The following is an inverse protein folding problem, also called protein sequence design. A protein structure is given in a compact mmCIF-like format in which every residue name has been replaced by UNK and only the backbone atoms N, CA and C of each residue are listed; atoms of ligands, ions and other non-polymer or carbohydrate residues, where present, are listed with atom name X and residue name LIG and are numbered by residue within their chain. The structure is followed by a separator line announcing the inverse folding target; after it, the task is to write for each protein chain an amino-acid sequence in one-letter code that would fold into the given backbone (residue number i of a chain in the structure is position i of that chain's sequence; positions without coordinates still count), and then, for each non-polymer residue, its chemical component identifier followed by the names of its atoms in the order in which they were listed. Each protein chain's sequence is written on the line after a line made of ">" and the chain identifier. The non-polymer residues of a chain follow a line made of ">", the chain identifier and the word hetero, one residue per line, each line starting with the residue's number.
data_IF_645976508872
#
_entry.id   IF_645976508872
#
_cell.length_a   1.000
_cell.length_b   1.000
_cell.length_c   1.000
_cell.angle_alpha   90.00
_cell.angle_beta   90.00
_cell.angle_gamma   90.00
#
_symmetry.space_group_name_H-M   'P 1'
#
loop_
_entity.id
_entity.type
_entity.pdbx_description
1 polymer ?
#
# COMPACT_ATOMS: atom_id res chain seq x y z
N UNK A 1 -5.93 -9.47 7.94
CA UNK A 1 -6.52 -8.36 7.35
C UNK A 1 -7.83 -8.88 6.96
N UNK A 2 -8.97 -8.92 7.09
CA UNK A 2 -10.43 -9.71 7.01
C UNK A 2 -10.37 -9.15 5.49
N UNK A 3 -11.05 -10.13 4.38
CA UNK A 3 -11.68 -10.04 2.70
C UNK A 3 -12.82 -9.71 3.13
N UNK A 4 -13.36 -9.02 2.43
CA UNK A 4 -15.03 -8.83 1.84
C UNK A 4 -15.22 -8.98 0.43
N UNK A 5 -15.72 -9.97 0.65
CA UNK A 5 -16.26 -10.64 -0.71
C UNK A 5 -17.68 -9.88 -1.27
N UNK A 6 -17.93 -9.92 -2.50
CA UNK A 6 -19.31 -8.99 -3.39
C UNK A 6 -20.53 -8.99 -2.47
N UNK A 7 -20.80 -10.29 -2.03
CA UNK A 7 -22.02 -10.74 -1.24
C UNK A 7 -21.94 -10.37 0.22
N UNK A 8 -20.86 -9.75 0.76
CA UNK A 8 -20.80 -8.88 1.55
C UNK A 8 -20.47 -9.86 2.72
N UNK A 9 -20.31 -11.25 2.67
CA UNK A 9 -19.19 -12.37 3.23
C UNK A 9 -17.99 -11.57 3.77
N UNK A 10 -17.84 -11.75 4.88
CA UNK A 10 -16.37 -12.16 6.27
C UNK A 10 -15.65 -13.14 6.05
N UNK A 11 -14.55 -12.87 5.03
CA UNK A 11 -14.05 -13.93 5.47
C UNK A 11 -12.22 -13.79 6.55
N UNK A 12 -12.34 -14.45 7.46
CA UNK A 12 -11.15 -14.15 8.53
C UNK A 12 -10.12 -14.98 7.66
N UNK A 13 -9.48 -14.30 6.49
CA UNK A 13 -8.16 -14.84 5.89
C UNK A 13 -7.09 -13.76 7.05
N UNK A 14 -5.97 -14.53 6.86
CA UNK A 14 -4.80 -13.78 7.50
C UNK A 14 -3.67 -13.38 6.18
N UNK A 15 -3.80 -12.65 5.61
CA UNK A 15 -2.99 -12.01 4.93
C UNK A 15 -1.70 -11.43 5.28
N UNK A 16 -0.60 -11.81 4.77
CA UNK A 16 0.92 -10.54 5.31
C UNK A 16 1.35 -10.70 3.73
N UNK A 17 1.48 -9.24 3.46
CA UNK A 17 1.87 -8.64 2.16
C UNK A 17 3.55 -9.24 1.87
N UNK A 18 3.67 -9.35 0.86
CA UNK A 18 5.04 -9.72 0.88
C UNK A 18 5.52 -10.01 -0.90
N UNK A 19 6.70 -10.45 -1.20
CA UNK A 19 7.38 -10.15 -2.60
C UNK A 19 7.63 -11.92 -2.51
N UNK A 20 6.97 -12.75 -4.05
CA UNK A 20 7.43 -14.11 -4.29
C UNK A 20 8.39 -13.81 -5.48
N UNK A 21 9.48 -14.17 -5.03
CA UNK A 21 10.73 -14.12 -6.54
C UNK A 21 9.88 -15.64 -7.64
N UNK A 22 9.58 -15.19 -8.21
CA UNK A 22 8.90 -15.94 -9.27
C UNK A 22 10.35 -16.36 -10.16
N UNK A 23 10.88 -17.17 -10.17
CA UNK A 23 12.08 -17.99 -10.78
C UNK A 23 11.22 -18.39 -11.96
N UNK A 24 11.78 -17.52 -13.62
CA UNK A 24 10.98 -18.42 -15.00
C UNK A 24 11.05 -19.66 -15.38
N UNK A 25 10.55 -20.43 -14.21
CA UNK A 25 10.54 -22.51 -15.17
C UNK A 25 9.36 -22.22 -16.12
N UNK A 26 9.42 -22.28 -16.95
CA UNK A 26 8.86 -22.70 -18.52
C UNK A 26 8.19 -24.02 -18.00
N UNK A 27 7.74 -24.38 -17.25
CA UNK A 27 6.97 -25.92 -17.23
C UNK A 27 5.53 -26.03 -17.73
N UNK A 28 4.96 -26.51 -18.23
CA UNK A 28 3.07 -26.50 -17.96
C UNK A 28 3.04 -27.41 -17.21
N UNK A 29 2.19 -26.54 -15.95
CA UNK A 29 1.48 -27.02 -15.38
C UNK A 29 0.11 -27.34 -15.27
N UNK A 30 -0.21 -28.77 -15.04
CA UNK A 30 -1.76 -29.48 -15.30
C UNK A 30 -2.16 -28.87 -13.98
N UNK A 31 -3.13 -28.12 -13.61
CA UNK A 31 -3.69 -28.30 -11.97
C UNK A 31 -4.60 -29.29 -12.34
N UNK A 32 -4.26 -30.40 -11.63
CA UNK A 32 -5.30 -31.31 -11.16
C UNK A 32 -6.47 -31.04 -10.47
N UNK A 33 -7.01 -31.21 -10.37
CA UNK A 33 -8.37 -30.86 -9.18
C UNK A 33 -7.59 -31.76 -8.36
N UNK A 34 -6.76 -31.07 -7.20
CA UNK A 34 -6.36 -32.22 -5.56
C UNK A 34 -7.48 -31.58 -4.84
N UNK A 35 -8.03 -32.84 -4.67
CA UNK A 35 -8.80 -32.69 -3.79
C UNK A 35 -9.24 -32.14 -2.41
N UNK A 36 -10.30 -31.55 -2.42
CA UNK A 36 -10.48 -30.84 -0.83
C UNK A 36 -9.85 -29.41 -0.49
N UNK A 37 -10.35 -28.27 -1.10
CA UNK A 37 -10.70 -26.96 -1.14
C UNK A 37 -10.77 -25.92 -2.16
N UNK A 38 -11.71 -25.83 -2.67
CA UNK A 38 -12.29 -24.92 -3.56
C UNK A 38 -12.08 -23.19 -3.28
N UNK A 39 -11.53 -22.98 -2.99
CA UNK A 39 -11.38 -21.22 -2.71
C UNK A 39 -12.53 -20.42 -2.91
N UNK A 40 -13.58 -20.47 -2.80
CA UNK A 40 -15.02 -20.17 -3.20
C UNK A 40 -14.81 -18.46 -2.20
N UNK A 41 -14.05 -17.82 -2.90
CA UNK A 41 -14.53 -16.20 -2.78
C UNK A 41 -15.49 -15.91 -3.20
N UNK A 42 -16.52 -16.37 -3.77
CA UNK A 42 -18.32 -15.98 -3.72
C UNK A 42 -18.63 -17.82 -3.73
N UNK A 43 -20.29 -17.43 -2.86
CA UNK A 43 -21.48 -18.26 -3.91
C UNK A 43 -21.50 -18.26 -5.49
N UNK A 44 -20.37 -18.40 -5.88
CA UNK A 44 -20.24 -18.83 -7.42
C UNK A 44 -19.52 -20.20 -7.49
N UNK A 45 -20.53 -21.29 -7.97
CA UNK A 45 -19.80 -22.72 -7.59
C UNK A 45 -19.13 -22.94 -9.29
N UNK A 46 -19.26 -21.90 -10.61
CA UNK A 46 -18.33 -21.90 -11.66
C UNK A 46 -17.33 -20.89 -11.67
N UNK A 47 -17.22 -19.78 -10.72
CA UNK A 47 -16.39 -19.13 -10.91
C UNK A 47 -14.94 -18.66 -10.10
N UNK A 48 -14.02 -19.97 -11.07
CA UNK A 48 -12.65 -20.58 -10.58
C UNK A 48 -11.88 -19.50 -10.88
N UNK A 49 -10.78 -18.93 -9.84
CA UNK A 49 -9.87 -18.25 -10.47
C UNK A 49 -8.99 -19.02 -10.76
N UNK A 50 -7.91 -18.59 -12.40
CA UNK A 50 -6.56 -19.81 -12.25
C UNK A 50 -5.51 -19.50 -11.22
N UNK A 51 -5.33 -20.36 -10.39
CA UNK A 51 -4.50 -20.29 -9.29
C UNK A 51 -3.17 -21.06 -9.99
N UNK A 52 -1.83 -20.30 -9.58
CA UNK A 52 -0.72 -21.10 -9.99
C UNK A 52 -0.30 -22.04 -8.63
N UNK A 53 0.38 -22.97 -9.42
CA UNK A 53 1.28 -23.66 -8.18
C UNK A 53 2.55 -22.84 -8.24
N UNK A 54 3.03 -22.87 -6.92
CA UNK A 54 4.72 -22.22 -6.54
C UNK A 54 5.55 -23.30 -5.84
N UNK A 55 6.43 -23.40 -6.48
CA UNK A 55 7.12 -24.89 -5.79
C UNK A 55 8.55 -23.93 -5.23
N UNK A 56 8.80 -24.83 -4.41
CA UNK A 56 10.52 -24.33 -4.21
C UNK A 56 10.69 -22.54 -3.60
N UNK A 57 9.77 -22.22 -2.92
CA UNK A 57 9.93 -20.75 -2.87
C UNK A 57 10.76 -20.51 -1.53
N UNK A 58 11.60 -18.86 -2.20
CA UNK A 58 12.74 -18.97 -1.66
C UNK A 58 12.18 -17.43 -1.28
N UNK A 59 13.27 -16.52 0.17
CA UNK A 59 13.44 -15.29 0.40
C UNK A 59 12.31 -14.88 1.59
N UNK A 60 12.08 -13.52 1.84
CA UNK A 60 12.06 -13.18 3.52
C UNK A 60 10.30 -13.62 3.65
N UNK A 61 9.58 -13.91 2.89
CA UNK A 61 8.41 -14.47 3.20
C UNK A 61 8.13 -15.55 3.73
N UNK A 62 9.20 -16.38 3.83
CA UNK A 62 9.33 -17.64 4.54
C UNK A 62 9.73 -17.65 6.09
N UNK A 63 10.65 -16.19 6.16
CA UNK A 63 11.13 -16.25 7.76
C UNK A 63 9.89 -15.55 8.37
N UNK A 64 9.04 -15.22 7.78
CA UNK A 64 7.78 -14.93 8.82
C UNK A 64 7.25 -15.70 9.13
N UNK A 65 6.97 -15.39 10.99
CA UNK A 65 6.41 -16.24 11.88
C UNK A 65 4.78 -17.02 11.43
N UNK A 66 4.22 -16.44 10.57
CA UNK A 66 3.27 -16.23 10.03
C UNK A 66 2.94 -17.36 8.72
N UNK A 67 2.72 -18.78 9.23
CA UNK A 67 2.14 -19.83 8.02
C UNK A 67 1.12 -19.26 7.02
N UNK A 68 1.66 -18.63 5.89
CA UNK A 68 0.43 -18.04 4.40
C UNK A 68 0.36 -19.74 4.03
N UNK A 69 -0.62 -19.83 3.18
CA UNK A 69 -0.98 -21.04 2.25
C UNK A 69 -0.59 -20.74 0.62
N UNK A 70 -0.30 -19.10 0.66
CA UNK A 70 -0.21 -18.80 -0.76
C UNK A 70 -0.04 -17.49 -1.06
N UNK A 71 -0.05 -16.76 -2.06
CA UNK A 71 0.80 -15.20 -2.54
C UNK A 71 -0.50 -15.10 -3.28
N UNK A 72 -1.93 -13.63 -3.07
CA UNK A 72 -2.55 -13.07 -3.75
C UNK A 72 -2.24 -12.28 -4.47
N UNK A 73 -1.87 -12.29 -5.95
CA UNK A 73 -1.81 -11.40 -7.04
C UNK A 73 -2.44 -10.20 -7.20
N UNK A 74 -2.34 -9.40 -6.89
CA UNK A 74 -3.17 -7.81 -6.75
C UNK A 74 -2.87 -6.85 -7.85
N UNK A 75 -1.86 -6.92 -8.97
CA UNK A 75 -1.52 -6.39 -9.85
C UNK A 75 -2.75 -6.13 -10.90
N UNK A 76 -2.40 -4.71 -11.54
CA UNK A 76 -3.23 -4.60 -12.73
C UNK A 76 -2.76 -5.98 -13.84
N UNK A 77 -2.36 -6.44 -13.50
CA UNK A 77 -2.17 -7.68 -15.00
C UNK A 77 -2.95 -8.38 -15.10
N UNK A 78 -3.20 -9.21 -16.47
CA UNK A 78 -4.13 -10.26 -16.86
C UNK A 78 -4.77 -11.50 -16.05
N UNK A 79 -3.60 -11.51 -15.35
CA UNK A 79 -3.17 -12.83 -14.54
C UNK A 79 -4.01 -12.48 -12.79
N UNK A 80 -4.22 -10.98 -12.40
CA UNK A 80 -4.40 -10.61 -11.53
C UNK A 80 -5.81 -11.33 -10.77
N UNK A 81 -6.13 -11.44 -9.28
CA UNK A 81 -7.71 -11.95 -9.11
C UNK A 81 -8.47 -11.01 -9.32
N UNK A 82 -8.26 -9.86 -8.99
CA UNK A 82 -9.57 -8.69 -9.32
C UNK A 82 -9.82 -9.03 -11.15
N UNK A 83 -8.80 -8.70 -12.01
CA UNK A 83 -8.91 -8.47 -13.25
C UNK A 83 -9.77 -10.28 -13.78
N UNK A 84 -9.38 -11.30 -12.98
CA UNK A 84 -9.94 -12.56 -13.16
C UNK A 84 -11.32 -12.67 -13.21
N UNK A 85 -11.56 -12.23 -11.61
CA UNK A 85 -12.89 -12.14 -11.57
C UNK A 85 -13.75 -10.85 -12.54
N UNK A 86 -13.37 -9.95 -12.58
CA UNK A 86 -13.62 -8.98 -13.49
C UNK A 86 -14.33 -9.08 -14.99
N UNK A 87 -13.29 -10.06 -15.54
CA UNK A 87 -13.55 -11.06 -17.00
C UNK A 87 -14.64 -11.73 -16.68
N UNK A 88 -15.58 -12.45 -15.83
CA UNK A 88 -16.50 -13.47 -15.81
C UNK A 88 -17.14 -12.45 -15.40
N UNK A 89 -17.34 -10.92 -15.16
CA UNK A 89 -18.15 -10.12 -14.47
C UNK A 89 -18.76 -10.52 -13.14
N UNK A 90 -18.12 -10.95 -12.19
CA UNK A 90 -18.70 -10.97 -10.90
C UNK A 90 -18.45 -9.90 -10.18
N UNK A 91 -17.06 -8.82 -10.64
CA UNK A 91 -17.11 -7.57 -10.16
C UNK A 91 -16.57 -7.08 -11.23
N UNK A 92 -16.75 -5.48 -10.76
CA UNK A 92 -15.69 -4.57 -11.18
C UNK A 92 -14.41 -4.66 -11.14
N UNK A 93 -13.34 -4.20 -12.17
CA UNK A 93 -11.90 -4.51 -11.94
C UNK A 93 -11.32 -3.57 -10.93
N UNK A 94 -11.62 -3.23 -9.98
CA UNK A 94 -11.36 -2.65 -8.38
C UNK A 94 -11.26 -3.75 -7.34
N UNK A 95 -9.72 -3.03 -6.64
CA UNK A 95 -9.64 -3.55 -5.70
C UNK A 95 -9.40 -2.27 -4.03
N UNK A 96 -9.69 -2.59 -2.94
CA UNK A 96 -9.06 -1.73 -2.17
C UNK A 96 -8.65 -2.69 -0.66
N UNK A 97 -7.55 -1.78 0.05
CA UNK A 97 -7.52 -1.86 1.18
C UNK A 97 -7.34 -1.11 2.52
N UNK A 98 -7.33 -1.49 3.66
CA UNK A 98 -7.19 -0.46 4.82
C UNK A 98 -6.81 -1.00 6.06
N UNK A 99 -5.78 -0.60 6.29
CA UNK A 99 -4.66 -1.23 7.68
C UNK A 99 -5.24 -0.06 8.32
N UNK A 100 -5.24 -0.98 9.30
CA UNK A 100 -5.65 -0.18 11.09
C UNK A 100 -4.06 0.27 11.41
N UNK A 101 -4.77 1.50 12.15
CA UNK A 101 -3.59 2.11 13.04
C UNK A 101 -3.09 1.69 13.99
N UNK A 102 -3.97 0.58 14.50
CA UNK A 102 -4.36 -0.01 16.11
C UNK A 102 -3.79 -1.29 15.73
N UNK A 103 -2.71 -2.11 16.30
CA UNK A 103 -2.66 -3.61 15.87
C UNK A 103 -3.12 -4.16 16.38
N UNK A 104 -3.88 -3.86 17.22
CA UNK A 104 -5.48 -5.15 18.12
C UNK A 104 -6.32 -4.74 17.33
N UNK A 105 -6.51 -3.63 16.47
CA UNK A 105 -7.95 -3.87 15.57
C UNK A 105 -7.50 -4.44 14.36
N UNK A 106 -8.37 -5.51 13.40
CA UNK A 106 -8.03 -6.21 11.98
C UNK A 106 -8.14 -5.07 11.18
N UNK A 107 -7.05 -4.98 9.85
CA UNK A 107 -7.69 -3.94 9.15
C UNK A 107 -8.79 -4.66 7.85
N UNK A 108 -9.05 -4.15 6.74
CA UNK A 108 -9.78 -4.93 5.49
C UNK A 108 -9.38 -4.98 4.21
N UNK A 109 -9.51 -5.45 3.59
CA UNK A 109 -9.24 -5.70 1.95
C UNK A 109 -10.88 -5.91 1.20
N UNK A 110 -11.08 -5.66 0.16
CA UNK A 110 -12.30 -6.01 -0.80
C UNK A 110 -12.07 -6.05 -2.16
N UNK A 111 -12.95 -6.46 -3.05
CA UNK A 111 -12.88 -6.79 -4.04
C UNK A 111 -14.06 -6.00 -4.70
N UNK A 112 -13.89 -5.51 -6.22
CA UNK A 112 -14.74 -4.68 -6.34
C UNK A 112 -15.01 -3.10 -6.29
N UNK A 113 -15.78 -2.61 -6.52
CA UNK A 113 -16.46 -1.21 -6.18
C UNK A 113 -17.13 -0.80 -4.82
N UNK A 114 -17.64 -1.61 -4.35
CA UNK A 114 -18.59 -1.94 -3.36
C UNK A 114 -18.41 -0.89 -1.94
N UNK A 115 -16.64 -1.01 -1.74
CA UNK A 115 -16.55 -0.46 -0.39
C UNK A 115 -15.77 0.79 -0.74
N UNK A 116 -15.46 0.92 -2.37
CA UNK A 116 -14.65 2.59 -2.42
C UNK A 116 -16.15 3.85 -1.71
N UNK A 117 -15.79 4.57 -1.64
CA UNK A 117 -16.55 6.14 -0.81
C UNK A 117 -16.62 6.76 -2.46
N UNK A 118 -18.21 7.13 -2.53
CA UNK A 118 -18.40 8.23 -3.77
C UNK A 118 -17.52 9.55 -3.25
N UNK A 119 -17.33 9.90 -2.51
CA UNK A 119 -16.72 11.12 -2.55
C UNK A 119 -15.53 11.46 -0.93
N UNK A 120 -14.65 12.11 -1.17
CA UNK A 120 -13.86 12.19 -0.09
C UNK A 120 -12.41 11.38 -0.62
N UNK A 121 -12.31 10.75 -1.18
CA UNK A 121 -11.19 10.20 -2.11
C UNK A 121 -10.25 11.05 -2.94
N UNK A 122 -9.52 10.96 -2.79
CA UNK A 122 -8.28 11.82 -3.94
C UNK A 122 -7.47 10.69 -4.54
N UNK A 123 -7.66 10.73 -6.14
CA UNK A 123 -7.48 9.81 -7.11
C UNK A 123 -6.24 10.29 -7.48
N UNK A 124 -5.11 9.81 -8.36
CA UNK A 124 -4.09 10.13 -9.27
C UNK A 124 -3.91 8.77 -10.28
N UNK A 125 -3.81 9.21 -11.55
CA UNK A 125 -3.57 8.45 -12.44
C UNK A 125 -2.85 7.82 -12.61
N UNK A 126 -2.38 6.10 -12.87
CA UNK A 126 -1.85 5.15 -12.61
C UNK A 126 -0.86 5.32 -14.19
N UNK A 127 0.72 5.49 -14.26
CA UNK A 127 1.62 5.59 -15.05
C UNK A 127 1.54 4.20 -15.86
N UNK A 128 1.41 4.34 -17.31
CA UNK A 128 1.07 3.01 -18.06
C UNK A 128 3.01 3.00 -18.38
N UNK A 129 3.39 1.63 -17.86
CA UNK A 129 4.70 1.20 -18.11
C UNK A 129 4.49 -0.39 -18.24
N UNK A 130 5.86 -0.97 -18.53
CA UNK A 130 5.76 -2.45 -18.66
C UNK A 130 5.89 -3.05 -18.00
N UNK A 131 5.69 -2.64 -16.74
CA UNK A 131 5.92 -3.29 -15.28
C UNK A 131 4.19 -3.47 -14.62
N UNK A 132 3.48 -4.55 -14.30
CA UNK A 132 2.54 -4.54 -13.89
C UNK A 132 2.30 -4.18 -12.30
N UNK A 133 2.87 -2.82 -11.90
CA UNK A 133 3.21 -1.90 -10.61
C UNK A 133 2.32 -0.73 -10.60
N UNK A 134 1.54 -0.53 -9.38
CA UNK A 134 0.85 0.59 -9.58
C UNK A 134 1.66 1.93 -9.14
N UNK A 135 2.10 2.66 -10.23
CA UNK A 135 2.96 3.54 -10.03
C UNK A 135 2.27 5.19 -10.95
N UNK A 136 2.96 6.47 -10.18
CA UNK A 136 2.57 7.09 -10.19
C UNK A 136 3.93 8.24 -10.57
N UNK A 137 3.66 9.53 -10.37
CA UNK A 137 4.53 10.64 -10.19
C UNK A 137 4.19 11.66 -9.27
N UNK A 138 5.24 11.78 -8.52
CA UNK A 138 5.45 13.42 -7.21
C UNK A 138 5.72 14.37 -8.00
N UNK A 139 5.58 15.74 -7.70
CA UNK A 139 5.77 17.04 -7.85
C UNK A 139 7.45 17.25 -7.09
N UNK A 140 6.89 17.00 -6.06
CA UNK A 140 7.69 17.29 -4.74
C UNK A 140 7.37 16.36 -3.48
N UNK A 141 8.52 16.33 -2.74
CA UNK A 141 7.95 15.63 -1.27
C UNK A 141 8.31 17.13 0.04
N UNK A 142 7.59 17.33 0.75
CA UNK A 142 8.18 18.38 1.95
C UNK A 142 7.96 17.43 3.32
N UNK A 143 8.31 17.86 4.32
CA UNK A 143 8.11 17.88 5.29
C UNK A 143 7.99 19.01 6.29
N UNK A 144 6.49 19.30 7.14
CA UNK A 144 6.66 20.40 7.61
C UNK A 144 6.32 22.23 6.91
N UNK A 145 5.90 21.51 5.37
CA UNK A 145 5.96 22.72 4.74
C UNK A 145 7.58 23.13 3.63
N UNK A 146 8.63 22.42 4.29
CA UNK A 146 10.13 22.49 3.85
C UNK A 146 10.07 21.58 2.80
N UNK A 147 10.59 21.55 1.20
CA UNK A 147 10.78 20.51 0.30
C UNK A 147 12.23 20.01 0.50
N UNK A 148 12.24 18.58 0.64
CA UNK A 148 12.65 17.90 0.80
C UNK A 148 14.52 17.31 -0.29
N UNK A 149 13.71 18.01 -1.30
CA UNK A 149 14.39 17.69 -2.61
C UNK A 149 15.93 18.86 -2.85
N UNK A 150 16.95 17.98 -3.05
CA UNK A 150 18.12 19.17 -3.21
C UNK A 150 18.24 19.98 -4.43
N UNK A 151 18.77 21.40 -4.18
CA UNK A 151 18.55 22.56 -5.52
C UNK A 151 18.65 21.88 -6.88
N UNK A 152 19.28 21.27 -7.28
CA UNK A 152 19.52 20.50 -8.47
C UNK A 152 18.04 19.14 -8.93
N UNK A 153 17.41 18.63 -7.95
CA UNK A 153 16.32 18.22 -8.13
C UNK A 153 15.52 18.44 -7.98
N UNK A 154 15.04 19.97 -7.52
CA UNK A 154 14.02 20.72 -7.05
C UNK A 154 12.83 20.81 -8.89
N UNK A 155 11.64 20.75 -8.58
CA UNK A 155 10.61 20.50 -9.73
C UNK A 155 10.65 19.17 -10.95
N UNK A 156 11.84 18.63 -10.14
CA UNK A 156 11.79 16.84 -11.27
C UNK A 156 11.12 15.78 -10.46
N UNK A 157 9.91 15.58 -11.66
CA UNK A 157 9.30 14.26 -11.09
C UNK A 157 9.71 13.34 -10.74
N UNK A 158 9.18 12.77 -9.60
CA UNK A 158 9.46 11.18 -8.94
C UNK A 158 8.88 10.35 -9.39
N UNK A 159 9.10 9.55 -10.04
CA UNK A 159 8.10 8.26 -9.94
C UNK A 159 8.11 7.28 -8.47
N UNK A 160 6.82 7.10 -8.15
CA UNK A 160 6.31 6.81 -6.92
C UNK A 160 5.21 5.42 -7.34
N UNK A 161 5.75 4.39 -6.59
CA UNK A 161 5.62 3.05 -6.54
C UNK A 161 3.88 2.78 -5.12
N UNK A 162 3.21 2.88 -5.12
CA UNK A 162 2.14 2.00 -3.81
C UNK A 162 2.41 0.80 -3.90
N UNK A 163 2.79 0.21 -2.57
CA UNK A 163 3.57 -1.10 -2.91
C UNK A 163 3.10 -1.62 -1.45
N UNK A 164 1.79 -2.65 -1.16
CA UNK A 164 1.40 -2.89 -0.11
C UNK A 164 2.51 -4.31 0.71
N UNK A 165 3.33 -4.60 -0.24
CA UNK A 165 4.24 -5.48 -0.35
C UNK A 165 5.28 -5.25 0.50
N UNK A 166 5.53 -4.39 0.74
CA UNK A 166 6.85 -3.28 1.58
C UNK A 166 6.67 -3.32 2.66
N UNK A 167 7.29 -3.64 3.91
CA UNK A 167 6.68 -2.81 5.09
C UNK A 167 7.17 -1.56 5.27
N UNK A 168 8.21 -0.86 4.98
CA UNK A 168 8.80 0.52 5.40
C UNK A 168 8.30 1.06 3.57
N UNK A 169 8.49 2.27 3.91
CA UNK A 169 8.76 2.95 3.04
C UNK A 169 10.07 3.57 2.36
N UNK A 170 10.93 3.77 1.43
CA UNK A 170 11.74 4.04 0.53
C UNK A 170 12.04 5.32 -0.25
N UNK A 171 12.80 6.31 0.45
CA UNK A 171 12.58 7.35 -0.51
C UNK A 171 14.07 7.28 -0.91
N UNK A 172 14.41 7.78 -2.37
CA UNK A 172 15.68 8.13 -3.07
C UNK A 172 16.50 8.80 -1.98
N UNK A 173 18.01 8.08 -2.07
CA UNK A 173 18.81 8.86 -0.93
C UNK A 173 18.53 10.33 -0.52
N UNK A 174 18.90 11.32 -1.76
CA UNK A 174 19.14 12.49 -1.43
C UNK A 174 17.47 12.63 -0.90
N UNK A 175 16.46 12.73 -0.94
CA UNK A 175 14.99 12.94 -0.19
C UNK A 175 15.70 12.34 1.50
N UNK A 176 15.80 11.09 1.41
CA UNK A 176 16.23 10.16 2.76
C UNK A 176 17.01 11.15 3.32
N UNK A 177 18.40 11.51 3.16
CA UNK A 177 19.47 12.27 4.13
C UNK A 177 18.77 13.51 4.33
N UNK A 178 18.56 14.70 3.29
CA UNK A 178 17.36 15.55 3.92
C UNK A 178 16.34 15.46 5.05
N UNK A 179 15.64 14.37 4.85
CA UNK A 179 14.46 13.96 5.56
C UNK A 179 15.45 13.67 7.28
N UNK A 180 16.29 12.83 7.42
CA UNK A 180 17.28 12.75 8.40
C UNK A 180 17.50 14.16 8.84
N UNK A 181 18.34 14.93 8.01
CA UNK A 181 18.93 16.08 8.48
C UNK A 181 17.37 17.21 9.44
N UNK A 182 16.29 16.96 8.45
CA UNK A 182 15.14 17.96 9.12
C UNK A 182 14.32 17.07 10.64
N UNK A 183 14.54 16.30 10.80
CA UNK A 183 14.10 15.08 12.03
C UNK A 183 15.29 15.59 13.06
N UNK A 184 16.33 15.41 12.73
CA UNK A 184 17.09 16.07 14.08
C UNK A 184 17.59 17.28 14.40
N UNK A 185 17.43 18.23 13.35
CA UNK A 185 16.77 19.75 13.73
C UNK A 185 15.44 19.95 14.18
N UNK A 186 14.39 18.89 14.24
CA UNK A 186 13.17 19.09 14.92
C UNK A 186 13.24 18.49 16.33
N UNK A 187 14.50 17.60 16.32
CA UNK A 187 14.37 16.90 18.14
C UNK A 187 16.04 17.32 18.68
N UNK A 188 16.13 18.89 19.04
CA UNK A 188 17.62 18.86 19.51
C UNK A 188 18.39 17.99 20.91
N UNK A 189 16.88 17.49 20.89
CA UNK A 189 17.67 17.24 22.75
C UNK A 189 17.68 15.59 22.48
N UNK A 190 17.80 14.91 20.94
CA UNK A 190 17.58 13.26 21.00
C UNK A 190 18.81 13.16 20.03
N UNK A 191 19.76 12.07 20.70
CA UNK A 191 21.31 11.62 20.34
C UNK A 191 20.82 10.44 19.38
N UNK A 192 21.57 10.28 18.52
CA UNK A 192 21.86 9.26 17.22
C UNK A 192 22.27 7.81 18.05
N UNK A 193 21.37 6.67 18.21
CA UNK A 193 21.74 5.38 19.01
C UNK A 193 21.75 4.31 17.96
N UNK A 194 23.44 4.37 17.54
CA UNK A 194 23.88 3.36 16.27
C UNK A 194 23.97 2.20 17.06
N UNK A 195 23.93 1.58 18.41
CA UNK A 195 23.55 0.49 19.07
C UNK A 195 22.29 -0.08 18.63
N UNK A 196 21.25 0.66 18.49
CA UNK A 196 19.92 0.21 17.82
C UNK A 196 19.63 -0.30 16.75
N UNK A 197 20.19 -1.69 16.86
CA UNK A 197 19.67 -2.20 14.70
C UNK A 197 18.35 -2.44 14.71
N UNK A 198 17.36 -1.85 15.19
CA UNK A 198 15.59 -1.79 14.96
C UNK A 198 15.56 -1.23 13.42
N UNK A 199 16.03 -0.47 13.27
CA UNK A 199 15.95 0.77 12.09
C UNK A 199 17.03 1.07 11.77
N UNK A 200 17.39 1.67 10.83
CA UNK A 200 18.94 2.12 10.16
C UNK A 200 19.08 3.43 10.57
N UNK A 201 17.75 4.21 10.91
CA UNK A 201 17.74 5.68 11.54
C UNK A 201 17.07 5.45 12.76
N UNK A 202 17.54 5.49 14.11
CA UNK A 202 17.31 5.63 15.32
C UNK A 202 17.42 6.79 16.19
N UNK A 203 17.07 7.83 16.95
CA UNK A 203 17.56 8.52 17.91
C UNK A 203 16.97 8.25 19.18
N UNK A 204 17.64 8.67 20.56
CA UNK A 204 16.97 8.56 21.78
C UNK A 204 16.89 9.54 22.49
N UNK A 205 15.98 9.30 22.95
CA UNK A 205 15.40 11.21 23.53
C UNK A 205 15.81 10.87 25.03
N UNK A 206 15.92 12.11 25.87
CA UNK A 206 16.22 12.34 26.77
C UNK A 206 15.42 12.02 28.13
N UNK A 207 14.23 11.51 27.78
CA UNK A 207 12.96 10.87 28.48
C UNK A 207 12.86 9.30 27.89
N UNK A 208 11.76 8.74 28.71
CA UNK A 208 11.49 7.40 28.47
C UNK A 208 10.13 7.94 27.52
N UNK A 209 10.51 6.77 26.23
CA UNK A 209 9.04 7.36 25.35
C UNK A 209 8.15 5.74 25.29
N UNK A 210 7.46 5.40 25.47
CA UNK A 210 6.42 4.57 25.30
C UNK A 210 5.95 3.60 23.91
N UNK A 211 5.31 5.45 23.52
CA UNK A 211 4.48 5.26 22.28
C UNK A 211 5.15 6.24 21.45
N UNK A 212 4.43 6.17 19.86
CA UNK A 212 4.74 7.68 19.10
C UNK A 212 3.84 9.06 19.94
N UNK A 213 2.68 8.76 20.43
CA UNK A 213 2.19 9.77 21.36
C UNK A 213 2.94 10.75 21.84
N UNK A 214 3.74 10.18 22.71
CA UNK A 214 4.64 10.92 23.60
C UNK A 214 5.50 11.82 23.18
N UNK A 215 5.50 11.82 21.38
CA UNK A 215 6.40 12.45 20.82
C UNK A 215 6.20 13.46 19.62
N UNK A 216 5.10 12.45 19.04
CA UNK A 216 4.26 12.60 18.01
C UNK A 216 4.62 14.55 17.22
N UNK A 217 3.72 14.92 18.40
CA UNK A 217 4.01 16.70 17.94
C UNK A 217 5.40 17.47 17.71
N UNK A 218 6.25 16.87 18.15
CA UNK A 218 8.05 17.25 18.17
C UNK A 218 7.96 17.16 16.22
N UNK A 219 6.96 16.58 15.54
CA UNK A 219 7.70 15.71 14.11
C UNK A 219 6.32 16.27 13.83
N UNK A 220 6.45 17.09 12.22
CA UNK A 220 5.87 17.47 11.21
C UNK A 220 5.27 16.23 9.74
N UNK A 221 3.95 16.45 9.40
CA UNK A 221 4.03 15.13 8.19
C UNK A 221 4.62 14.95 7.30
N UNK A 222 5.17 14.47 6.03
CA UNK A 222 5.68 14.18 4.84
C UNK A 222 4.29 14.16 4.28
N UNK A 223 4.40 15.41 3.54
CA UNK A 223 3.58 15.53 2.27
C UNK A 223 4.12 15.47 0.89
N UNK A 224 3.54 14.09 0.17
CA UNK A 224 3.46 14.47 -1.09
C UNK A 224 3.19 14.88 -2.11
N UNK A 225 3.30 15.43 -2.66
CA UNK A 225 2.13 16.09 -4.03
C UNK A 225 2.32 15.64 -5.45
N UNK A 226 0.95 15.52 -6.14
CA UNK A 226 0.93 15.00 -7.32
C UNK A 226 0.79 16.14 -7.77
N UNK A 227 1.08 15.59 -9.51
CA UNK A 227 0.82 17.01 -10.57
C UNK A 227 -0.86 17.30 -10.58
N UNK A 228 -0.90 18.66 -10.52
CA UNK A 228 -2.46 18.60 -10.79
C UNK A 228 -2.90 18.13 -12.16
N UNK A 229 -4.21 17.71 -12.02
CA UNK A 229 -4.97 17.70 -12.99
C UNK A 229 -6.39 18.52 -13.89
N UNK A 230 -6.57 18.93 -15.05
CA UNK A 230 -7.12 19.48 -15.01
C UNK A 230 -8.70 20.06 -13.55
N UNK A 231 -8.86 19.69 -13.04
CA UNK A 231 -9.26 19.92 -11.45
C UNK A 231 -8.09 20.43 -10.84
N UNK A 232 -8.64 21.31 -10.08
CA UNK A 232 -7.85 22.68 -9.25
C UNK A 232 -7.79 22.27 -7.46
N UNK A 233 -8.01 20.62 -7.63
CA UNK A 233 -7.91 20.11 -6.00
C UNK A 233 -6.35 19.50 -6.29
N UNK A 234 -5.79 19.70 -4.85
CA UNK A 234 -4.55 19.60 -4.83
C UNK A 234 -4.08 18.31 -3.98
N UNK A 235 -3.96 17.21 -4.89
CA UNK A 235 -3.54 15.66 -4.74
C UNK A 235 -2.46 15.57 -4.05
N UNK A 236 -2.47 15.70 -2.61
CA UNK A 236 -1.75 15.18 -1.44
C UNK A 236 -1.79 14.16 -0.76
N UNK A 237 -0.79 13.25 -0.82
CA UNK A 237 -0.78 11.84 0.19
C UNK A 237 0.07 12.43 1.34
N UNK A 238 -0.48 12.36 2.14
CA UNK A 238 -0.07 12.91 3.58
C UNK A 238 0.47 11.31 4.37
N UNK A 239 1.75 11.57 5.23
CA UNK A 239 2.11 10.45 5.91
C UNK A 239 2.28 11.13 7.25
N UNK A 240 1.57 11.06 8.08
CA UNK A 240 1.71 11.22 9.80
C UNK A 240 2.20 10.53 10.37
N UNK A 241 3.24 11.02 11.62
CA UNK A 241 4.22 10.54 12.32
C UNK A 241 4.22 9.27 12.60
N UNK A 242 2.87 8.98 13.05
CA UNK A 242 2.30 7.79 13.22
C UNK A 242 2.54 6.28 12.49
N UNK A 243 2.40 7.20 11.11
CA UNK A 243 3.23 6.43 10.11
C UNK A 243 4.49 6.39 9.29
N UNK A 244 5.55 6.92 10.07
CA UNK A 244 6.67 6.67 9.46
C UNK A 244 7.73 6.67 11.06
N UNK A 245 7.12 7.13 12.12
CA UNK A 245 8.11 6.27 13.55
C UNK A 245 7.30 5.04 14.26
N UNK A 246 8.19 4.91 14.51
CA UNK A 246 8.63 3.39 14.85
C UNK A 246 9.60 3.63 16.58
N UNK A 247 8.66 3.19 17.48
CA UNK A 247 8.95 3.19 18.94
C UNK A 247 10.08 1.95 18.98
N UNK A 248 11.51 1.99 18.89
CA UNK A 248 11.51 0.17 19.51
C UNK A 248 11.80 -0.53 20.56
N UNK A 249 12.08 -1.28 21.28
CA UNK A 249 12.02 -1.93 22.37
C UNK A 249 12.97 -1.03 23.62
N UNK A 250 14.02 -0.60 22.85
CA UNK A 250 15.28 0.86 23.87
C UNK A 250 14.45 1.38 24.23
N UNK A 251 13.27 1.79 24.10
CA UNK A 251 12.36 3.12 23.68
C UNK A 251 13.24 4.54 22.71
N UNK A 252 13.85 3.72 21.49
CA UNK A 252 14.59 4.66 21.06
C UNK A 252 13.18 5.20 20.04
N UNK A 253 13.46 6.11 19.14
CA UNK A 253 12.64 6.91 17.98
C UNK A 253 13.20 6.38 16.61
N UNK A 254 12.97 5.56 16.10
CA UNK A 254 13.44 5.00 14.69
C UNK A 254 12.74 5.28 13.52
N UNK A 255 13.00 5.64 12.37
CA UNK A 255 12.44 6.24 11.10
C UNK A 255 12.37 4.99 10.43
N UNK A 256 11.18 4.88 10.62
CA UNK A 256 10.30 3.90 9.29
C UNK A 256 10.13 4.44 7.60
N UNK A 257 11.11 4.88 7.27
CA UNK A 257 11.15 5.53 6.01
C UNK A 257 12.65 5.19 5.90
N UNK A 258 13.33 4.33 4.63
CA UNK A 258 14.61 4.08 4.40
C UNK A 258 15.08 4.19 3.48
N UNK A 259 16.87 3.95 2.82
CA UNK A 259 17.25 4.00 1.59
C UNK A 259 16.54 3.51 0.81
N UNK A 260 16.39 4.01 -0.55
CA UNK A 260 15.93 3.28 -1.44
C UNK A 260 17.14 2.83 -2.29
N UNK A 261 18.02 3.12 -1.99
CA UNK A 261 19.52 2.49 -2.63
C UNK A 261 19.61 0.50 -1.84
N UNK A 262 19.04 0.43 -0.88
CA UNK A 262 18.82 -0.98 -0.50
C UNK A 262 18.58 -1.75 -0.86
N UNK A 263 17.71 -1.23 -1.65
CA UNK A 263 16.44 -1.93 -2.42
C UNK A 263 16.80 -1.91 -4.03
N UNK A 264 17.59 -1.79 -4.36
CA UNK A 264 18.33 -0.90 -5.81
C UNK A 264 16.96 0.07 -6.75
N UNK A 265 16.01 0.52 -5.81
CA UNK A 265 15.08 2.25 -6.24
C UNK A 265 16.13 3.27 -6.07
N UNK A 266 16.74 3.34 -6.58
CA UNK A 266 17.92 4.51 -6.08
C UNK A 266 16.86 6.04 -6.63
N UNK A 267 16.00 5.85 -7.52
CA UNK A 267 15.45 6.96 -8.40
C UNK A 267 13.93 7.20 -7.82
N UNK A 268 13.39 6.19 -7.15
CA UNK A 268 11.98 5.92 -7.32
C UNK A 268 11.44 5.83 -5.28
N UNK A 269 10.41 6.34 -5.10
CA UNK A 269 9.95 6.86 -4.21
C UNK A 269 8.57 5.05 -3.92
N UNK A 270 9.00 4.35 -3.20
CA UNK A 270 7.98 3.11 -2.72
C UNK A 270 7.35 3.47 -1.45
N UNK A 271 5.83 3.52 -1.80
CA UNK A 271 5.15 3.92 -0.50
C UNK A 271 4.71 2.22 0.31
N UNK A 272 5.56 1.89 1.16
CA UNK A 272 5.39 0.78 2.14
C UNK A 272 3.83 0.61 3.11
N UNK A 273 3.63 -0.81 3.87
CA UNK A 273 2.45 -0.33 4.25
C UNK A 273 2.56 0.55 5.42
N UNK A 274 3.66 1.05 5.98
CA UNK A 274 3.82 1.81 7.17
C UNK A 274 2.95 3.29 6.98
N UNK A 275 3.30 3.92 5.61
CA UNK A 275 2.64 4.95 5.07
C UNK A 275 1.43 4.81 5.07
N UNK A 276 0.69 3.34 4.28
CA UNK A 276 -0.55 3.02 4.21
C UNK A 276 -1.79 2.82 5.23
N UNK A 277 -1.05 2.71 6.56
CA UNK A 277 -1.84 3.03 7.91
C UNK A 277 -2.80 3.69 8.23
N UNK A 278 -4.34 4.22 8.62
CA UNK A 278 -5.19 4.76 8.81
C UNK A 278 -5.75 4.92 7.30
N UNK A 279 -5.55 4.80 5.84
CA UNK A 279 -5.76 5.00 4.96
C UNK A 279 -6.90 3.84 4.23
N UNK A 280 -7.75 3.88 3.61
CA UNK A 280 -8.66 3.47 3.05
C UNK A 280 -8.12 3.41 1.26
N UNK A 281 -6.94 2.63 0.49
CA UNK A 281 -6.32 2.72 -0.51
C UNK A 281 -7.27 2.15 -1.38
N UNK A 282 -7.73 2.49 -2.45
CA UNK A 282 -8.28 1.72 -4.08
C UNK A 282 -7.55 1.74 -5.05
N UNK A 283 -7.25 0.64 -5.73
CA UNK A 283 -6.78 0.43 -7.23
C UNK A 283 -8.03 0.28 -7.96
N UNK A 284 -8.39 1.09 -8.84
CA UNK A 284 -9.13 1.22 -9.80
C UNK A 284 -8.96 0.75 -11.31
N UNK A 285 -8.53 0.09 -11.53
CA UNK A 285 -8.20 -1.12 -12.75
C UNK A 285 -8.80 -0.51 -14.10
N UNK A 286 -9.93 -0.81 -14.00
CA UNK A 286 -10.78 -0.14 -15.03
C UNK A 286 -10.92 1.49 -15.49
N UNK A 287 -10.72 2.48 -14.80
CA UNK A 287 -10.30 4.12 -14.75
C UNK A 287 -8.76 4.17 -14.76
N UNK A 288 -7.57 3.13 -14.62
CA UNK A 288 -6.80 3.16 -14.65
C UNK A 288 -6.08 4.32 -13.54
N UNK A 289 -6.30 4.59 -12.09
CA UNK A 289 -6.04 5.05 -11.28
C UNK A 289 -5.95 4.39 -9.94
N UNK A 290 -5.21 4.81 -9.10
CA UNK A 290 -4.93 4.33 -7.76
C UNK A 290 -5.88 5.84 -6.71
N UNK A 291 -6.23 5.26 -5.43
CA UNK A 291 -6.85 6.23 -4.63
C UNK A 291 -6.79 6.33 -3.38
N UNK A 292 -7.04 7.72 -2.43
CA UNK A 292 -6.92 7.09 -0.99
C UNK A 292 -7.95 7.94 -0.47
N UNK A 293 -8.54 7.58 1.11
CA UNK A 293 -8.94 8.87 1.13
C UNK A 293 -8.65 8.55 3.38
N UNK A 294 -8.62 8.65 4.61
CA UNK A 294 -8.46 9.11 5.57
C UNK A 294 -9.45 7.59 5.63
N UNK A 295 -9.16 7.05 6.82
CA UNK A 295 -10.48 6.12 7.01
C UNK A 295 -9.44 5.20 8.52
N UNK A 296 -10.15 4.82 9.51
CA UNK A 296 -10.04 4.21 10.66
C UNK A 296 -10.19 3.01 10.26
N UNK A 297 -10.38 2.17 9.58
CA UNK A 297 -10.10 0.60 8.79
C UNK A 297 -10.44 -0.39 9.65
N UNK A 298 -11.93 -0.42 10.88
CA UNK A 298 -12.65 -1.09 11.35
C UNK A 298 -13.40 -1.54 10.81
N UNK A 299 -14.29 -0.36 10.41
CA UNK A 299 -15.54 -0.87 9.79
C UNK A 299 -15.85 -0.30 8.48
N UNK A 300 -15.99 -1.42 7.42
CA UNK A 300 -16.32 -1.28 6.31
C UNK A 300 -17.70 -0.35 5.52
N UNK A 301 -17.62 0.72 5.09
CA UNK A 301 -18.73 1.06 4.96
C UNK A 301 -19.02 0.54 3.24
N UNK A 302 -20.03 -0.19 2.95
CA UNK A 302 -20.86 -0.36 1.43
C UNK A 302 -21.85 0.89 1.15
N UNK A 303 -20.63 1.34 0.32
CA UNK A 303 -21.82 2.56 -0.99
C UNK A 303 -23.17 2.34 -0.90
N UNK A 304 -23.97 2.65 -0.57
CA UNK A 304 -25.80 2.52 -0.82
C UNK A 304 -25.32 2.44 -2.12
N UNK A 305 -25.77 1.33 -3.00
CA UNK A 305 -25.48 0.51 -4.52
C UNK A 305 -26.98 1.59 -5.31
N UNK A 306 -26.58 1.92 -6.21
CA UNK A 306 -27.33 1.10 -7.33
C UNK A 306 -26.70 0.32 -7.83
N UNK A 307 -27.08 -1.04 -8.48
CA UNK A 307 -26.67 -2.86 -8.30
C UNK A 307 -25.89 -2.18 -9.93
N UNK A 308 -24.24 -2.70 -9.93
CA UNK A 308 -23.59 -3.24 -10.68
C UNK A 308 -24.48 -3.18 -12.32
N UNK A 309 -25.18 -4.20 -11.63
CA UNK A 309 -25.47 -4.58 -13.43
C UNK A 309 -26.41 -3.49 -14.53
N UNK A 310 -26.81 -2.86 -13.00
CA UNK A 310 -27.57 -1.33 -14.08
C UNK A 310 -26.52 -0.36 -14.69
N UNK A 311 -25.37 0.24 -13.78
CA UNK A 311 -24.05 0.78 -13.71
C UNK A 311 -23.89 0.68 -15.15
N UNK A 312 -23.60 -0.64 -15.83
CA UNK A 312 -22.60 -1.63 -17.08
C UNK A 312 -24.17 -1.05 -18.25
N UNK A 313 -25.38 -1.35 -17.97
CA UNK A 313 -26.15 -1.35 -18.97
C UNK A 313 -26.40 -0.04 -19.38
N UNK A 314 -26.46 1.93 -18.04
CA UNK A 314 -26.46 3.03 -18.41
C UNK A 314 -25.19 3.18 -19.34
N UNK A 315 -24.24 2.51 -19.12
CA UNK A 315 -22.85 3.05 -19.86
C UNK A 315 -22.96 2.86 -21.03
N UNK A 316 -23.69 1.67 -21.31
CA UNK A 316 -23.55 0.48 -22.70
C UNK A 316 -24.79 1.49 -23.49
N UNK A 317 -25.61 2.66 -23.16
CA UNK A 317 -26.64 3.25 -23.81
C UNK A 317 -26.08 4.89 -24.02
N UNK A 318 -24.72 5.18 -23.87
CA UNK A 318 -24.16 6.80 -23.54
C UNK A 318 -23.46 6.69 -24.32
N UNK A 319 -23.08 5.32 -25.23
CA UNK A 319 -21.98 5.53 -26.07
C UNK A 319 -22.18 4.41 -28.03
#
# INVERSE_FOLDING_TARGET
>A
MRLITADGERQNMDFVFGYGTTSPITKPVQCSEMGGDVCTLTNCPFCVPSVRCAHDQQGKLLDSPASTDGILGLSNGAMSLPTQLAKQGIISNVFGHCIATDPSSSGYMFLGDDYVPRWGMTWVPVRNGPEDVYSTVVQKVNYGGQELNVREQAGKLTQVIFDSGSSYTYFPHEIYTSLIASLEAASPGFARDESDQTLPFCMKPNFPVRSVDDVKQLFKPLLLHFSKTWFVIPRTFAIAPENYLIISDKGNVCLGVLDGTEIGHSSTIVIGDVSLRGKLVAYDNDENQIGWAQSGCTRPQKASRVPFFLSRALRSQLL
#
